data_IF_744855497305
#
_entry.id   IF_744855497305
#
_cell.length_a   1.000
_cell.length_b   1.000
_cell.length_c   1.000
_cell.angle_alpha   90.00
_cell.angle_beta   90.00
_cell.angle_gamma   90.00
#
_symmetry.space_group_name_H-M   'P 1'
#
loop_
_entity.id
_entity.type
_entity.pdbx_description
1 polymer ?
#
# COMPACT_ATOMS: atom_id res chain seq x y z
N UNK A 1 8.49 36.37 7.89
CA UNK A 1 7.43 35.26 8.53
C UNK A 1 8.67 34.30 9.23
N UNK A 2 8.74 33.42 10.67
CA UNK A 2 9.30 32.87 11.08
C UNK A 2 9.20 31.55 10.35
N UNK A 3 10.58 31.41 9.51
CA UNK A 3 10.71 30.28 9.08
C UNK A 3 10.75 28.68 9.80
N UNK A 4 9.80 27.83 8.88
CA UNK A 4 9.73 26.61 10.27
C UNK A 4 9.87 25.23 9.11
N UNK A 5 10.32 24.33 9.91
CA UNK A 5 10.71 23.46 9.19
C UNK A 5 9.97 21.86 9.37
N UNK A 6 9.75 21.09 9.09
CA UNK A 6 9.05 19.75 9.79
C UNK A 6 9.79 19.07 9.96
N UNK A 7 9.86 17.92 11.13
CA UNK A 7 11.13 17.36 11.81
C UNK A 7 10.74 16.15 12.15
N UNK A 8 11.40 15.11 12.54
CA UNK A 8 10.69 14.08 13.82
C UNK A 8 12.16 14.32 14.41
N UNK A 9 11.25 13.90 16.02
CA UNK A 9 12.85 13.57 17.13
C UNK A 9 12.36 12.68 17.52
N UNK A 10 13.36 11.57 17.10
CA UNK A 10 13.42 10.37 18.17
C UNK A 10 13.99 10.65 19.52
N UNK A 11 13.58 9.70 20.66
CA UNK A 11 14.29 9.27 21.86
C UNK A 11 15.10 7.98 21.93
N UNK A 12 15.87 8.00 22.89
CA UNK A 12 16.46 6.68 23.62
C UNK A 12 15.87 5.54 23.93
N UNK A 13 15.69 4.39 23.73
CA UNK A 13 14.97 3.02 24.25
C UNK A 13 14.32 3.75 25.60
N UNK A 14 13.10 3.60 26.14
CA UNK A 14 12.70 3.86 27.12
C UNK A 14 10.79 4.59 27.24
N UNK A 15 10.35 3.70 27.00
CA UNK A 15 8.67 4.71 26.87
C UNK A 15 8.01 5.04 28.13
N UNK A 16 7.87 6.41 28.20
CA UNK A 16 6.76 6.87 28.36
C UNK A 16 6.15 7.04 29.73
N UNK A 17 6.68 7.89 30.43
CA UNK A 17 5.95 9.04 31.06
C UNK A 17 5.90 10.62 30.61
N UNK A 18 6.20 10.84 30.05
CA UNK A 18 6.24 12.43 29.25
C UNK A 18 6.52 12.76 27.98
N UNK A 19 6.45 11.41 26.97
CA UNK A 19 6.68 11.57 25.64
C UNK A 19 4.86 12.72 24.78
N UNK A 20 3.92 12.88 26.06
CA UNK A 20 3.20 13.54 25.80
C UNK A 20 3.35 15.15 26.32
N UNK A 21 4.07 14.90 27.41
CA UNK A 21 4.94 16.12 27.86
C UNK A 21 5.61 17.06 27.42
N UNK A 22 6.24 16.41 26.46
CA UNK A 22 7.23 16.68 25.92
C UNK A 22 6.66 17.52 24.36
N UNK A 23 6.04 16.83 23.75
CA UNK A 23 5.20 17.28 22.67
C UNK A 23 4.10 18.71 23.09
N UNK A 24 4.13 18.52 24.21
CA UNK A 24 3.03 20.16 25.29
C UNK A 24 4.45 20.84 25.25
N UNK A 25 5.37 19.98 25.77
CA UNK A 25 6.42 21.36 26.00
C UNK A 25 7.20 22.02 24.31
N UNK A 26 6.87 21.51 23.27
CA UNK A 26 7.43 21.62 22.10
C UNK A 26 6.58 22.76 21.76
N UNK A 27 5.01 22.60 22.15
CA UNK A 27 4.30 23.62 21.59
C UNK A 27 4.39 24.91 22.51
N UNK A 28 4.48 24.65 23.60
CA UNK A 28 4.31 25.30 24.65
C UNK A 28 5.37 26.66 24.90
N UNK A 29 6.86 26.07 24.77
CA UNK A 29 8.14 26.31 24.89
C UNK A 29 8.96 26.70 23.57
N UNK A 30 8.88 25.95 22.65
CA UNK A 30 9.48 26.13 21.14
C UNK A 30 8.32 26.69 20.00
N UNK A 31 6.91 26.64 20.42
CA UNK A 31 5.75 27.31 19.76
C UNK A 31 5.72 26.50 18.33
N UNK A 32 5.83 25.14 19.08
CA UNK A 32 6.21 24.27 17.37
C UNK A 32 4.64 23.74 17.13
N UNK A 33 4.07 23.17 15.91
CA UNK A 33 2.69 23.42 15.58
C UNK A 33 3.02 21.96 14.70
N UNK A 34 1.36 21.14 14.47
CA UNK A 34 0.93 20.09 13.91
C UNK A 34 2.47 19.03 14.75
N UNK A 35 2.11 18.93 16.12
CA UNK A 35 2.80 18.33 17.11
C UNK A 35 1.98 16.79 16.51
N UNK A 36 2.93 15.89 16.22
CA UNK A 36 2.05 14.46 16.37
C UNK A 36 3.15 13.40 16.73
N UNK A 37 2.51 12.17 18.27
CA UNK A 37 3.21 11.25 18.65
C UNK A 37 3.46 10.70 17.36
N UNK A 38 4.79 9.47 17.45
CA UNK A 38 5.44 8.25 16.50
C UNK A 38 5.62 7.37 17.47
N UNK A 39 4.96 6.03 17.79
CA UNK A 39 5.10 5.41 19.00
C UNK A 39 5.81 4.30 18.15
N UNK A 40 5.80 3.76 17.02
CA UNK A 40 6.22 2.59 16.03
C UNK A 40 7.73 3.42 16.25
N UNK A 41 8.36 4.54 16.33
CA UNK A 41 9.95 4.66 16.23
C UNK A 41 10.37 5.30 17.56
N UNK A 42 9.55 5.94 18.69
CA UNK A 42 9.53 5.96 19.77
C UNK A 42 10.13 7.80 19.74
N UNK A 43 9.00 8.62 18.79
CA UNK A 43 9.26 10.08 18.86
C UNK A 43 7.90 10.52 18.36
N UNK A 44 8.31 12.14 17.87
CA UNK A 44 7.34 13.51 17.71
C UNK A 44 7.74 13.63 16.23
N UNK A 45 6.70 13.90 15.41
CA UNK A 45 7.16 14.73 14.32
C UNK A 45 5.98 16.45 14.74
N UNK A 46 6.93 17.07 14.29
CA UNK A 46 6.33 18.62 14.51
C UNK A 46 6.77 19.80 13.22
N UNK A 47 6.16 20.66 12.73
CA UNK A 47 6.94 21.86 12.39
C UNK A 47 7.53 23.11 13.96
N UNK A 48 8.79 22.66 13.60
CA UNK A 48 9.71 24.08 14.65
C UNK A 48 10.19 25.01 13.62
N UNK A 49 10.61 26.13 14.45
CA UNK A 49 11.38 27.14 14.40
C UNK A 49 12.79 26.45 13.84
N UNK A 50 13.01 27.05 12.37
CA UNK A 50 14.42 26.81 12.05
C UNK A 50 15.78 27.18 12.63
N UNK A 51 15.37 28.45 13.01
CA UNK A 51 16.43 28.62 14.09
C UNK A 51 17.32 27.84 15.64
N UNK A 52 16.13 27.19 15.93
CA UNK A 52 15.68 26.19 16.76
C UNK A 52 17.10 24.91 16.60
N UNK A 53 18.23 24.92 17.54
CA UNK A 53 19.28 24.29 17.69
C UNK A 53 18.98 23.06 18.43
N UNK A 54 19.63 22.11 17.82
CA UNK A 54 19.61 20.61 18.90
C UNK A 54 20.14 20.53 20.00
N UNK A 55 20.92 20.86 20.51
CA UNK A 55 21.37 21.55 21.48
C UNK A 55 20.63 21.92 22.38
N UNK A 56 19.62 23.20 22.30
CA UNK A 56 18.45 23.50 23.00
C UNK A 56 17.63 22.43 23.53
N UNK A 57 16.98 22.18 22.58
CA UNK A 57 16.01 20.86 22.51
C UNK A 57 16.44 19.29 23.64
N UNK A 58 17.36 19.12 23.21
CA UNK A 58 18.32 17.95 23.88
C UNK A 58 18.54 18.03 25.14
N UNK A 59 18.97 19.26 25.71
CA UNK A 59 19.28 20.08 27.31
C UNK A 59 17.54 20.00 28.13
N UNK A 60 16.76 20.76 27.15
CA UNK A 60 15.09 20.32 27.55
C UNK A 60 14.25 18.94 27.40
N UNK A 61 15.20 17.87 27.07
CA UNK A 61 14.72 16.71 26.63
C UNK A 61 15.73 15.78 27.87
N UNK A 62 16.38 16.34 28.65
CA UNK A 62 16.91 15.73 29.71
C UNK A 62 17.77 14.36 29.34
N UNK A 63 18.77 15.08 27.64
CA UNK A 63 19.60 14.43 26.97
C UNK A 63 19.05 13.16 26.52
N UNK A 64 18.01 13.16 26.38
CA UNK A 64 16.62 11.90 25.81
C UNK A 64 16.87 11.78 24.36
N UNK A 65 17.40 13.05 23.73
CA UNK A 65 17.09 12.64 22.15
C UNK A 65 17.94 12.23 21.75
N UNK A 66 17.40 10.84 20.92
CA UNK A 66 18.35 10.07 20.15
C UNK A 66 19.19 10.70 18.59
N UNK A 67 17.84 11.44 18.25
CA UNK A 67 18.36 11.87 16.54
C UNK A 67 17.08 12.69 16.11
N UNK A 68 17.79 14.48 15.49
CA UNK A 68 16.45 14.67 14.93
C UNK A 68 16.94 14.35 13.39
N UNK A 69 15.75 14.47 12.62
CA UNK A 69 16.13 13.87 11.26
C UNK A 69 14.27 15.12 10.36
N UNK A 70 14.82 15.25 9.05
CA UNK A 70 13.58 15.95 8.16
C UNK A 70 12.80 14.85 7.95
N UNK A 71 11.87 15.16 7.77
CA UNK A 71 10.88 14.51 7.72
C UNK A 71 10.26 14.37 5.86
N UNK A 72 11.12 13.62 5.31
CA UNK A 72 11.35 13.18 4.24
C UNK A 72 10.02 12.59 3.18
N UNK A 73 10.36 13.30 2.57
CA UNK A 73 8.82 13.28 1.06
C UNK A 73 9.20 11.11 0.88
N UNK A 74 7.91 11.00 0.60
CA UNK A 74 7.87 9.43 0.18
C UNK A 74 6.56 9.99 -1.45
N UNK A 75 7.13 9.13 -2.08
CA UNK A 75 5.79 9.33 -3.54
C UNK A 75 5.27 8.42 -3.73
N UNK A 76 4.02 8.97 -4.44
CA UNK A 76 3.27 8.07 -5.33
C UNK A 76 4.36 7.29 -5.90
N UNK A 77 4.25 5.93 -6.59
CA UNK A 77 4.80 5.66 -7.94
C UNK A 77 3.57 5.50 -8.86
N UNK A 78 3.39 7.26 -9.39
CA UNK A 78 2.99 7.25 -10.45
C UNK A 78 2.90 6.62 -12.30
N UNK A 79 1.11 5.77 -11.77
CA UNK A 79 1.14 4.82 -12.85
C UNK A 79 1.53 5.49 -14.36
N UNK A 80 1.42 5.18 -15.35
CA UNK A 80 1.01 5.12 -17.01
C UNK A 80 -0.46 5.27 -17.07
N UNK A 81 -0.92 6.15 -17.74
CA UNK A 81 -2.17 6.30 -18.66
C UNK A 81 -1.53 6.28 -20.10
N UNK A 82 -2.47 5.27 -20.63
CA UNK A 82 -2.65 5.09 -21.89
C UNK A 82 -3.84 6.09 -22.53
N UNK A 83 -3.12 6.41 -23.89
CA UNK A 83 -3.76 6.81 -24.63
C UNK A 83 -5.44 6.04 -25.21
N UNK A 84 -6.11 7.05 -24.83
CA UNK A 84 -7.61 6.96 -25.17
C UNK A 84 -7.69 6.06 -26.28
N UNK A 85 -7.62 6.51 -27.15
CA UNK A 85 -7.14 5.92 -28.64
C UNK A 85 -6.63 4.52 -29.01
N UNK A 86 -5.25 4.11 -28.05
CA UNK A 86 -5.05 3.42 -27.84
C UNK A 86 -5.88 2.06 -26.96
N UNK A 87 -6.53 2.36 -26.24
CA UNK A 87 -7.35 1.51 -25.69
C UNK A 87 -8.61 1.31 -26.07
N UNK A 88 -8.76 1.90 -26.83
CA UNK A 88 -10.51 1.96 -27.59
C UNK A 88 -10.20 0.76 -28.91
N UNK A 89 -8.60 1.21 -29.21
CA UNK A 89 -8.52 -0.23 -30.19
C UNK A 89 -7.87 -1.12 -30.09
N UNK A 90 -7.75 -1.37 -28.73
CA UNK A 90 -7.46 -3.01 -28.02
C UNK A 90 -9.14 -3.08 -27.43
N UNK A 91 -10.44 -2.52 -27.12
CA UNK A 91 -11.53 -2.58 -27.08
C UNK A 91 -11.27 -2.59 -25.27
N UNK A 92 -10.42 -1.95 -24.54
CA UNK A 92 -10.50 -1.78 -23.35
C UNK A 92 -10.99 -0.14 -22.75
N UNK A 93 -11.65 -0.06 -21.93
CA UNK A 93 -12.35 1.66 -21.58
C UNK A 93 -11.21 2.41 -20.88
N UNK A 94 -11.53 3.68 -21.66
CA UNK A 94 -10.25 4.11 -21.32
C UNK A 94 -10.21 5.30 -20.08
N UNK A 95 -11.53 5.88 -19.35
CA UNK A 95 -11.86 6.33 -18.68
C UNK A 95 -13.30 7.02 -18.86
N UNK A 96 -14.43 6.28 -17.85
CA UNK A 96 -15.83 6.64 -18.08
C UNK A 96 -16.70 5.71 -17.26
N UNK A 97 -17.94 5.94 -17.66
CA UNK A 97 -18.93 5.06 -17.33
C UNK A 97 -18.68 3.80 -18.18
N UNK A 98 -18.98 2.08 -17.08
CA UNK A 98 -18.73 1.14 -17.80
C UNK A 98 -20.49 0.44 -17.99
N UNK A 99 -20.87 0.65 -19.40
CA UNK A 99 -21.89 0.58 -19.75
C UNK A 99 -22.30 -0.64 -19.70
N UNK A 100 -23.46 -1.64 -18.84
CA UNK A 100 -24.08 -2.97 -19.62
C UNK A 100 -23.58 -4.22 -18.42
N UNK A 101 -23.23 -5.37 -18.20
CA UNK A 101 -22.81 -6.16 -17.62
C UNK A 101 -21.78 -6.16 -16.70
N UNK A 102 -21.24 -6.10 -15.73
CA UNK A 102 -19.96 -6.21 -14.93
C UNK A 102 -18.97 -6.76 -15.72
N UNK A 103 -17.71 -6.04 -15.88
CA UNK A 103 -16.48 -6.72 -16.45
C UNK A 103 -15.70 -7.30 -15.50
N UNK A 104 -15.17 -8.54 -15.65
CA UNK A 104 -14.25 -9.43 -14.88
C UNK A 104 -12.77 -8.87 -15.88
N UNK A 105 -12.08 -7.94 -14.72
CA UNK A 105 -10.56 -7.78 -15.63
C UNK A 105 -9.86 -8.28 -16.35
N UNK A 106 -9.01 -8.68 -17.67
CA UNK A 106 -8.08 -9.34 -17.83
C UNK A 106 -6.96 -9.47 -16.60
N UNK A 107 -6.70 -9.24 -16.18
CA UNK A 107 -5.58 -9.22 -14.62
C UNK A 107 -6.13 -10.44 -13.57
N UNK A 108 -7.40 -10.13 -13.34
CA UNK A 108 -8.08 -10.75 -12.25
C UNK A 108 -8.43 -12.43 -13.06
N UNK A 109 -9.02 -12.46 -14.40
CA UNK A 109 -8.89 -13.63 -14.67
C UNK A 109 -7.50 -14.35 -15.10
N UNK A 110 -6.65 -13.45 -15.23
CA UNK A 110 -5.23 -14.17 -15.63
C UNK A 110 -4.92 -14.56 -14.76
N UNK A 111 -4.59 -14.34 -13.07
CA UNK A 111 -4.29 -14.74 -11.84
C UNK A 111 -5.40 -15.81 -11.52
N UNK A 112 -6.11 -16.26 -11.92
CA UNK A 112 -7.28 -17.19 -11.59
C UNK A 112 -8.09 -17.00 -10.23
N UNK A 113 -8.04 -15.75 -9.96
CA UNK A 113 -9.30 -15.30 -8.98
C UNK A 113 -10.86 -15.16 -9.41
N UNK A 114 -11.11 -15.18 -10.39
CA UNK A 114 -12.66 -15.80 -10.75
C UNK A 114 -13.20 -17.24 -10.43
N UNK A 115 -12.05 -17.74 -10.29
CA UNK A 115 -12.21 -19.21 -10.59
C UNK A 115 -12.78 -19.69 -8.82
N UNK A 116 -11.97 -18.94 -8.06
CA UNK A 116 -12.18 -19.30 -6.66
C UNK A 116 -12.99 -18.30 -5.77
N UNK A 117 -14.04 -17.94 -6.32
CA UNK A 117 -14.79 -17.14 -5.59
C UNK A 117 -16.40 -17.80 -4.89
N UNK A 118 -16.25 -19.42 -5.27
CA UNK A 118 -17.21 -20.50 -4.64
C UNK A 118 -16.32 -20.64 -3.31
N UNK A 119 -15.17 -20.86 -3.03
CA UNK A 119 -14.56 -21.20 -1.87
C UNK A 119 -14.04 -19.75 -0.80
N UNK A 120 -13.26 -18.81 -1.22
CA UNK A 120 -13.30 -17.44 -0.91
C UNK A 120 -13.30 -16.28 -1.95
N UNK A 121 -13.80 -15.41 -1.14
CA UNK A 121 -14.27 -13.93 -1.63
C UNK A 121 -13.36 -12.86 -1.04
N UNK A 122 -12.75 -13.17 0.16
CA UNK A 122 -12.00 -12.66 0.83
C UNK A 122 -12.71 -11.49 1.95
N UNK A 123 -13.78 -12.52 2.54
CA UNK A 123 -15.26 -11.80 3.24
C UNK A 123 -14.40 -11.47 4.62
N UNK A 124 -14.50 -10.27 5.11
CA UNK A 124 -14.47 -9.95 6.08
C UNK A 124 -12.79 -9.83 6.62
N UNK A 125 -12.22 -9.56 5.67
CA UNK A 125 -10.34 -9.69 5.68
C UNK A 125 -10.49 -8.08 5.76
N UNK A 126 -9.73 -7.85 6.55
CA UNK A 126 -9.30 -6.39 6.51
C UNK A 126 -8.29 -6.03 5.77
N UNK A 127 -8.44 -4.84 4.75
CA UNK A 127 -7.28 -4.86 3.68
C UNK A 127 -7.41 -3.25 3.74
N UNK A 128 -6.09 -2.54 4.38
CA UNK A 128 -5.93 -1.21 4.78
C UNK A 128 -4.99 -0.50 2.95
N UNK A 129 -5.59 0.45 2.44
CA UNK A 129 -5.05 0.88 1.19
C UNK A 129 -4.44 2.49 1.64
N UNK A 130 -2.91 2.09 2.06
CA UNK A 130 -1.90 3.05 2.22
C UNK A 130 -2.14 3.98 1.06
N UNK A 131 -2.64 5.06 0.86
CA UNK A 131 -2.49 5.66 -0.51
C UNK A 131 -3.04 7.15 -0.39
N UNK A 132 -3.70 7.75 -1.38
CA UNK A 132 -4.84 9.24 -1.93
C UNK A 132 -5.61 9.16 -1.36
N UNK A 133 -6.62 7.98 -0.63
CA UNK A 133 -7.43 7.41 -0.14
C UNK A 133 -8.71 7.16 -1.27
N UNK A 134 -10.02 6.27 -0.80
CA UNK A 134 -11.17 5.62 -1.82
C UNK A 134 -12.06 6.83 -1.58
N UNK A 135 -12.63 6.61 -3.30
CA UNK A 135 -14.00 7.52 -3.24
C UNK A 135 -14.79 6.81 -2.55
N UNK A 136 -15.62 7.86 -1.39
CA UNK A 136 -16.55 6.81 -0.27
C UNK A 136 -17.77 6.95 -1.34
N UNK A 137 -18.12 7.28 -2.33
CA UNK A 137 -19.58 7.28 -2.64
C UNK A 137 -19.35 6.26 -3.89
N UNK A 138 -18.00 5.82 -4.33
CA UNK A 138 -18.60 4.87 -5.42
C UNK A 138 -19.29 3.98 -5.63
N UNK A 139 -20.30 3.56 -6.51
CA UNK A 139 -21.38 2.56 -5.99
C UNK A 139 -20.33 0.95 -6.06
N UNK A 140 -19.82 0.65 -7.03
CA UNK A 140 -18.52 -0.69 -7.07
C UNK A 140 -17.81 -0.61 -5.84
N UNK A 141 -18.03 0.22 -4.89
CA UNK A 141 -16.93 -0.01 -3.83
C UNK A 141 -17.60 0.33 -2.26
N UNK A 142 -18.77 1.00 -2.34
CA UNK A 142 -19.35 1.09 -1.06
C UNK A 142 -19.52 0.30 -0.30
N UNK A 143 -20.38 -0.66 -0.47
CA UNK A 143 -20.61 -2.17 0.25
C UNK A 143 -19.71 -2.91 1.15
N UNK A 144 -18.33 -2.61 0.41
CA UNK A 144 -17.23 -3.03 0.98
C UNK A 144 -16.18 -1.99 1.98
N UNK A 145 -16.89 -0.56 1.67
CA UNK A 145 -16.04 -0.25 2.35
C UNK A 145 -16.52 0.34 3.42
N UNK A 146 -15.06 0.69 4.55
CA UNK A 146 -15.09 0.74 6.16
C UNK A 146 -14.93 1.79 6.41
N UNK A 147 -14.82 2.86 7.28
CA UNK A 147 -14.10 4.12 7.76
C UNK A 147 -12.76 3.70 8.26
N UNK A 148 -12.40 4.41 7.29
CA UNK A 148 -10.96 4.60 7.78
C UNK A 148 -10.15 5.80 8.03
N UNK A 149 -9.15 6.47 8.17
CA UNK A 149 -8.54 7.88 7.86
C UNK A 149 -7.83 8.35 7.25
N UNK A 150 -7.78 10.23 7.29
CA UNK A 150 -7.08 10.37 6.54
C UNK A 150 -6.08 11.67 7.65
N UNK A 151 -4.68 11.02 7.46
CA UNK A 151 -3.49 11.78 8.08
C UNK A 151 -3.12 13.15 7.21
N UNK A 152 -3.26 13.31 6.00
CA UNK A 152 -3.55 14.94 5.62
C UNK A 152 -4.48 16.33 6.30
N UNK A 153 -5.47 15.53 6.80
CA UNK A 153 -6.56 16.57 7.68
C UNK A 153 -7.09 15.62 7.59
N UNK A 154 -7.31 14.63 9.17
CA UNK A 154 -7.86 14.25 9.93
C UNK A 154 -9.30 14.55 10.61
N UNK A 155 -10.01 15.71 10.30
CA UNK A 155 -11.21 16.56 10.61
C UNK A 155 -12.09 16.00 9.16
N UNK A 156 -11.89 15.22 8.21
CA UNK A 156 -12.50 15.10 7.09
C UNK A 156 -12.45 13.77 6.74
N UNK A 157 -13.43 13.24 6.10
CA UNK A 157 -13.27 11.68 5.76
C UNK A 157 -12.26 11.54 4.40
N UNK A 158 -11.52 10.53 4.67
CA UNK A 158 -10.60 10.20 3.43
C UNK A 158 -10.90 9.71 2.04
N UNK A 159 -11.65 10.86 1.32
CA UNK A 159 -11.66 10.63 0.14
C UNK A 159 -11.14 10.84 -0.86
N UNK A 160 -10.49 10.58 -1.95
CA UNK A 160 -9.79 10.52 -2.93
C UNK A 160 -10.08 11.76 -4.00
N UNK A 161 -8.97 12.39 -3.75
CA UNK A 161 -8.83 13.92 -4.72
C UNK A 161 -7.78 13.49 -5.84
N UNK A 162 -7.08 12.38 -5.78
CA UNK A 162 -5.80 11.66 -6.94
C UNK A 162 -6.82 10.99 -7.79
N UNK A 163 -6.93 10.10 -7.35
CA UNK A 163 -7.98 8.76 -8.57
C UNK A 163 -6.88 7.07 -8.05
N UNK A 164 -5.57 7.58 -7.83
CA UNK A 164 -4.94 6.35 -7.69
C UNK A 164 -5.51 5.11 -6.59
N UNK A 165 -5.84 5.40 -5.39
CA UNK A 165 -6.61 4.84 -4.30
C UNK A 165 -7.54 4.10 -4.29
N UNK A 166 -8.21 5.00 -4.97
CA UNK A 166 -9.76 4.62 -5.51
C UNK A 166 -9.75 3.24 -6.81
N UNK A 167 -8.37 3.37 -7.45
CA UNK A 167 -8.47 2.84 -8.62
C UNK A 167 -7.63 1.48 -7.83
N UNK A 168 -7.21 1.45 -6.95
CA UNK A 168 -6.03 0.43 -6.28
C UNK A 168 -7.34 -0.44 -5.31
N UNK A 169 -8.15 0.32 -4.78
CA UNK A 169 -9.45 -0.54 -4.56
C UNK A 169 -10.20 -1.02 -5.11
N UNK A 170 -10.44 -0.62 -6.00
CA UNK A 170 -10.93 -1.96 -6.87
C UNK A 170 -10.58 -3.00 -7.61
N UNK A 171 -9.24 -2.96 -7.74
CA UNK A 171 -8.45 -4.08 -8.08
C UNK A 171 -8.32 -5.31 -7.20
N UNK A 172 -8.25 -4.77 -5.83
CA UNK A 172 -8.75 -5.41 -4.29
C UNK A 172 -9.79 -5.71 -4.10
N UNK A 173 -11.20 -5.37 -4.13
CA UNK A 173 -12.45 -5.46 -3.88
C UNK A 173 -13.51 -4.71 -4.34
N UNK A 174 -13.75 -4.40 -5.77
CA UNK A 174 -14.79 -3.87 -6.14
C UNK A 174 -15.61 -5.09 -5.99
N UNK A 175 -17.23 -4.70 -6.06
CA UNK A 175 -18.44 -5.63 -5.71
C UNK A 175 -18.22 -6.53 -6.86
N UNK A 176 -19.04 -7.89 -6.54
CA UNK A 176 -19.71 -8.38 -7.82
C UNK A 176 -20.80 -8.25 -7.42
N UNK A 177 -21.84 -7.35 -8.41
CA UNK A 177 -23.31 -6.88 -8.18
C UNK A 177 -23.39 -7.25 -9.77
N UNK A 178 -23.16 -7.09 -10.72
CA UNK A 178 -23.50 -7.24 -12.13
C UNK A 178 -23.06 -5.83 -13.16
N UNK A 179 -22.80 -4.76 -12.32
CA UNK A 179 -22.06 -3.61 -12.89
C UNK A 179 -20.79 -3.25 -12.99
N UNK A 180 -20.12 -2.57 -13.92
CA UNK A 180 -19.17 -1.66 -13.08
C UNK A 180 -17.75 -3.43 -13.53
N UNK A 181 -16.83 -2.97 -12.47
CA UNK A 181 -15.65 -4.25 -12.49
C UNK A 181 -15.97 -5.23 -11.01
N UNK A 182 -15.00 -5.93 -11.09
CA UNK A 182 -15.05 -6.90 -9.68
C UNK A 182 -13.72 -6.93 -9.91
N UNK A 183 -13.48 -6.93 -8.40
CA UNK A 183 -12.04 -6.90 -7.52
C UNK A 183 -11.68 -8.65 -7.34
N UNK A 184 -10.28 -9.12 -7.22
CA UNK A 184 -9.81 -10.20 -6.55
C UNK A 184 -10.41 -10.35 -5.16
N UNK A 185 -10.91 -9.93 -4.14
CA UNK A 185 -11.52 -10.19 -3.03
C UNK A 185 -12.94 -9.57 -3.38
N UNK A 186 -13.67 -10.07 -3.76
CA UNK A 186 -15.28 -8.88 -3.64
C UNK A 186 -16.00 -8.56 -2.63
N UNK A 187 -15.39 -9.19 -1.49
CA UNK A 187 -15.88 -8.86 0.21
C UNK A 187 -14.89 -8.62 1.04
N UNK A 188 -13.99 -8.57 0.58
CA UNK A 188 -12.90 -7.52 1.66
C UNK A 188 -13.24 -6.65 1.82
N UNK A 189 -13.12 -6.72 3.22
CA UNK A 189 -13.34 -4.98 4.06
C UNK A 189 -12.45 -3.91 3.49
N UNK A 190 -12.97 -2.73 2.76
CA UNK A 190 -11.22 -1.81 2.23
C UNK A 190 -11.48 -0.79 3.06
N UNK A 191 -10.30 -0.28 4.12
CA UNK A 191 -9.73 0.94 5.09
C UNK A 191 -8.70 1.53 4.23
N UNK A 192 -9.65 3.00 3.78
CA UNK A 192 -9.04 3.87 3.10
C UNK A 192 -8.22 4.70 3.98
N UNK A 193 -6.89 4.39 4.07
CA UNK A 193 -5.82 5.11 4.99
C UNK A 193 -5.20 6.08 4.04
N UNK A 194 -5.80 7.15 3.78
CA UNK A 194 -5.61 8.52 3.13
C UNK A 194 -3.74 9.08 3.84
N UNK A 195 -2.42 8.35 3.60
CA UNK A 195 -1.06 9.04 3.53
C UNK A 195 -0.98 10.00 2.67
N UNK A 196 -1.19 10.09 1.11
CA UNK A 196 -0.99 10.84 0.21
C UNK A 196 -1.65 12.13 -0.17
N UNK A 197 -1.29 13.21 -0.59
CA UNK A 197 -1.91 14.43 -0.96
C UNK A 197 -2.88 13.93 -2.28
N UNK A 198 -3.10 14.86 -2.83
CA UNK A 198 -3.59 15.33 -4.52
C UNK A 198 -2.53 15.11 -5.55
N UNK A 199 -1.33 15.46 -4.97
CA UNK A 199 -0.40 15.08 -6.14
C UNK A 199 0.26 13.88 -5.79
N UNK A 200 -0.23 13.10 -5.01
CA UNK A 200 0.86 12.06 -4.75
C UNK A 200 2.03 12.09 -3.80
N UNK A 201 2.28 12.89 -3.30
CA UNK A 201 3.38 13.19 -1.57
C UNK A 201 2.82 12.49 -0.40
N UNK A 202 3.61 11.97 0.30
CA UNK A 202 3.03 11.60 1.67
C UNK A 202 4.62 11.95 2.69
N UNK A 203 4.41 12.77 3.73
CA UNK A 203 5.70 12.73 4.37
C UNK A 203 5.82 11.19 5.15
N UNK A 204 7.38 11.22 5.87
CA UNK A 204 7.62 9.82 6.21
C UNK A 204 6.36 9.61 7.49
N UNK A 205 6.61 10.81 8.36
CA UNK A 205 5.47 11.09 9.45
C UNK A 205 4.19 10.15 9.42
N UNK A 206 3.73 11.05 8.28
CA UNK A 206 2.03 10.27 8.18
C UNK A 206 2.53 8.97 7.84
N UNK A 207 3.05 8.24 7.02
CA UNK A 207 3.10 7.09 6.68
C UNK A 207 3.26 6.09 7.55
N UNK A 208 4.50 6.92 8.97
CA UNK A 208 4.03 6.50 9.92
C UNK A 208 2.87 5.86 10.79
N UNK A 209 2.24 6.85 10.73
CA UNK A 209 1.13 6.92 11.65
C UNK A 209 -0.05 6.20 11.07
N UNK A 210 0.00 6.05 9.20
CA UNK A 210 -0.58 5.14 8.69
C UNK A 210 -0.63 3.68 9.07
N UNK A 211 0.84 3.08 9.25
CA UNK A 211 1.28 1.75 9.64
C UNK A 211 0.60 1.89 11.18
N UNK A 212 0.96 2.22 12.20
CA UNK A 212 0.42 2.71 12.93
C UNK A 212 -0.73 2.65 13.46
N UNK A 213 -2.08 3.19 12.89
CA UNK A 213 -3.18 3.19 12.96
C UNK A 213 -3.43 1.77 12.57
N UNK A 214 -3.04 1.27 10.85
CA UNK A 214 -3.26 -0.14 11.06
C UNK A 214 -3.13 -1.38 12.34
N UNK A 215 -2.28 -1.49 12.86
CA UNK A 215 -1.72 -2.11 14.28
C UNK A 215 -3.23 -1.98 14.97
N UNK A 216 -3.39 -0.58 15.46
CA UNK A 216 -4.25 -0.24 16.11
C UNK A 216 -5.66 -0.60 15.70
N UNK A 217 -6.11 -0.82 14.45
CA UNK A 217 -7.10 -1.34 14.15
C UNK A 217 -7.19 -3.00 13.29
N UNK A 218 -6.35 -3.41 13.75
CA UNK A 218 -6.18 -4.91 13.57
C UNK A 218 -6.42 -4.75 12.20
N UNK A 219 -5.82 -4.37 11.15
CA UNK A 219 -6.06 -4.82 9.28
C UNK A 219 -5.30 -5.90 9.10
N UNK A 220 -5.38 -7.01 8.16
CA UNK A 220 -4.79 -8.32 8.04
C UNK A 220 -3.82 -7.90 7.23
N UNK A 221 -4.22 -6.82 5.82
CA UNK A 221 -3.40 -7.04 4.91
C UNK A 221 -3.24 -5.02 4.70
N UNK A 222 -2.19 -4.56 4.23
CA UNK A 222 -1.66 -3.56 4.07
C UNK A 222 -0.85 -3.65 2.18
N UNK A 223 -2.18 -2.60 1.64
CA UNK A 223 -1.75 -2.31 0.13
C UNK A 223 -0.23 -1.03 0.53
N UNK A 224 0.78 -0.99 -0.18
CA UNK A 224 1.48 0.36 -0.24
C UNK A 224 1.77 0.37 -1.85
N UNK A 225 1.19 1.81 -2.43
CA UNK A 225 1.51 1.86 -4.20
C UNK A 225 2.66 2.86 -4.05
N UNK A 226 3.42 3.38 -3.04
CA UNK A 226 4.19 4.31 -2.75
C UNK A 226 5.54 4.01 -2.28
N UNK A 227 6.60 4.98 -2.39
CA UNK A 227 8.03 4.44 -1.95
C UNK A 227 8.79 5.77 -2.18
N UNK A 228 10.21 5.25 -1.84
CA UNK A 228 11.17 5.82 -1.75
C UNK A 228 12.65 4.91 -2.55
N UNK A 229 13.23 5.41 -3.16
CA UNK A 229 14.95 5.10 -3.95
C UNK A 229 15.91 4.73 -2.54
N UNK A 230 15.20 5.03 -1.87
CA UNK A 230 16.61 5.67 -0.63
C UNK A 230 16.06 4.39 0.72
N UNK A 231 17.23 3.76 1.38
CA UNK A 231 17.06 3.08 2.63
C UNK A 231 16.87 4.12 3.47
N UNK A 232 15.60 3.35 5.23
CA UNK A 232 15.46 4.78 5.65
C UNK A 232 15.16 3.28 6.79
N UNK A 233 15.67 3.70 7.61
CA UNK A 233 16.26 2.79 9.27
C UNK A 233 14.84 2.90 10.52
N UNK A 234 14.27 4.31 10.15
CA UNK A 234 12.95 4.31 10.68
C UNK A 234 11.75 3.81 10.05
N UNK A 235 11.56 4.02 8.56
CA UNK A 235 10.62 3.12 8.10
C UNK A 235 11.01 1.65 7.97
N UNK A 236 11.75 1.02 8.27
CA UNK A 236 12.38 -0.50 8.36
C UNK A 236 12.09 -0.70 9.97
N UNK A 237 12.49 0.27 10.60
CA UNK A 237 11.77 -0.31 12.15
C UNK A 237 10.18 0.06 12.85
N UNK A 238 8.89 0.82 11.61
CA UNK A 238 7.97 0.58 11.62
C UNK A 238 7.99 -0.05 10.50
N UNK A 239 8.19 -1.01 10.07
CA UNK A 239 7.60 -2.24 8.97
C UNK A 239 7.86 -3.49 9.98
N UNK A 240 9.25 -3.23 10.42
CA UNK A 240 9.09 -4.33 11.40
C UNK A 240 8.02 -4.42 12.32
N UNK A 241 7.55 -3.58 12.85
CA UNK A 241 6.79 -3.39 14.18
C UNK A 241 5.48 -3.94 13.56
N UNK A 242 4.88 -3.87 12.18
CA UNK A 242 3.63 -4.21 11.36
C UNK A 242 3.76 -5.40 11.06
N UNK A 243 4.67 -6.20 10.87
CA UNK A 243 5.15 -7.28 10.34
C UNK A 243 5.03 -8.26 11.67
N UNK A 244 5.87 -7.77 13.00
CA UNK A 244 5.92 -8.55 14.04
C UNK A 244 4.01 -8.43 14.90
N UNK A 245 3.53 -7.59 14.24
CA UNK A 245 1.93 -7.21 14.66
C UNK A 245 0.98 -8.92 13.93
N UNK A 246 1.70 -9.44 12.98
CA UNK A 246 1.09 -10.45 12.18
C UNK A 246 0.82 -9.96 10.93
N UNK A 247 0.48 -8.79 10.34
CA UNK A 247 0.07 -7.80 9.46
C UNK A 247 0.95 -8.04 8.06
N UNK A 248 0.09 -8.80 6.84
CA UNK A 248 0.67 -8.48 5.92
C UNK A 248 0.76 -7.16 5.01
N UNK A 249 2.19 -7.04 4.52
CA UNK A 249 1.85 -5.90 4.07
C UNK A 249 2.81 -5.92 2.25
N UNK A 250 2.17 -5.62 1.14
CA UNK A 250 2.49 -5.72 -0.39
C UNK A 250 2.40 -4.24 -0.46
N UNK A 251 3.74 -4.35 -1.66
CA UNK A 251 4.54 -3.01 -2.00
C UNK A 251 4.82 -3.15 -3.27
N UNK A 252 4.89 -1.75 -3.94
CA UNK A 252 5.16 -1.94 -5.75
C UNK A 252 6.97 -1.88 -5.77
N UNK A 253 7.07 -2.62 -6.80
CA UNK A 253 8.37 -2.44 -7.05
C UNK A 253 8.64 -1.01 -6.96
N UNK A 254 7.97 -0.26 -8.27
CA UNK A 254 8.46 0.69 -8.80
C UNK A 254 8.52 0.74 -9.74
N UNK A 255 8.22 2.26 -10.88
CA UNK A 255 8.08 2.42 -11.82
C UNK A 255 9.25 2.98 -13.01
N UNK A 256 10.86 3.13 -12.49
CA UNK A 256 11.69 3.09 -13.28
C UNK A 256 12.41 2.35 -14.09
N UNK A 257 11.68 1.10 -14.27
CA UNK A 257 12.62 0.09 -14.95
C UNK A 257 13.98 -0.31 -14.77
N UNK A 258 14.33 0.11 -13.42
CA UNK A 258 15.46 -0.13 -12.32
C UNK A 258 16.11 -1.77 -12.32
N UNK A 259 16.98 -1.65 -12.94
CA UNK A 259 17.38 -3.49 -12.34
C UNK A 259 18.31 -2.91 -11.26
N UNK A 260 18.97 -1.94 -10.73
CA UNK A 260 19.63 -1.30 -9.46
C UNK A 260 19.45 -1.48 -8.40
N UNK A 261 18.19 -1.14 -8.23
CA UNK A 261 16.81 -0.95 -6.62
C UNK A 261 15.45 -1.42 -6.74
N UNK A 262 14.59 -1.29 -5.75
CA UNK A 262 13.43 -1.35 -5.51
C UNK A 262 13.28 -0.40 -4.59
N UNK A 263 12.17 0.07 -4.54
CA UNK A 263 11.89 1.09 -3.79
C UNK A 263 11.15 0.41 -2.59
N UNK A 264 11.72 1.17 -1.41
CA UNK A 264 10.94 1.02 -0.02
C UNK A 264 10.01 1.68 0.28
N UNK A 265 8.88 1.05 0.69
CA UNK A 265 9.28 -0.58 1.69
C UNK A 265 9.15 -1.66 0.86
N UNK A 266 8.83 -2.04 0.08
CA UNK A 266 8.89 -3.13 -0.77
C UNK A 266 10.32 -4.01 -0.85
N UNK A 267 11.41 -3.05 -0.83
CA UNK A 267 12.77 -3.96 -1.22
C UNK A 267 13.38 -4.45 0.71
N UNK A 268 12.31 -4.07 1.40
CA UNK A 268 12.57 -4.43 2.69
C UNK A 268 12.24 -6.04 3.12
N UNK A 269 13.08 -7.06 3.79
CA UNK A 269 12.47 -8.10 3.57
C UNK A 269 11.03 -8.66 4.81
N UNK A 270 10.31 -7.71 5.47
CA UNK A 270 9.41 -7.96 5.68
C UNK A 270 8.14 -7.67 4.72
N UNK A 271 8.31 -7.05 3.75
CA UNK A 271 7.10 -6.50 3.38
C UNK A 271 7.29 -7.77 1.61
N UNK A 272 6.06 -7.75 1.04
CA UNK A 272 5.82 -8.69 -0.26
C UNK A 272 6.04 -7.48 -1.13
N UNK A 273 7.71 -7.97 -2.26
CA UNK A 273 8.11 -6.99 -3.19
C UNK A 273 7.09 -7.37 -4.96
N UNK A 274 6.01 -6.61 -5.78
CA UNK A 274 5.59 -6.98 -6.45
C UNK A 274 5.77 -6.37 -8.06
N UNK A 275 6.02 -6.86 -8.59
CA UNK A 275 6.80 -6.29 -9.92
C UNK A 275 5.21 -7.11 -10.92
N UNK A 276 5.42 -6.01 -11.97
CA UNK A 276 4.69 -5.88 -12.77
C UNK A 276 4.69 -7.00 -14.47
N UNK A 277 3.75 -7.54 -14.76
CA UNK A 277 3.83 -8.14 -15.81
C UNK A 277 2.64 -7.39 -16.61
N UNK A 278 3.01 -7.16 -18.55
CA UNK A 278 1.82 -7.08 -19.63
C UNK A 278 1.04 -7.92 -19.61
N UNK A 279 0.38 -7.84 -20.48
CA UNK A 279 -1.13 -8.61 -20.77
C UNK A 279 -0.28 -9.37 -21.65
N UNK A 280 0.52 -10.01 -22.16
CA UNK A 280 1.53 -10.70 -22.97
C UNK A 280 2.43 -11.82 -21.98
N UNK A 281 2.14 -11.77 -20.48
CA UNK A 281 2.99 -12.58 -20.05
C UNK A 281 4.55 -12.55 -19.80
N UNK A 282 5.01 -10.82 -20.50
CA UNK A 282 6.40 -10.27 -20.18
C UNK A 282 6.57 -9.37 -19.13
N UNK A 283 7.84 -9.13 -18.70
CA UNK A 283 7.81 -8.49 -17.45
C UNK A 283 7.46 -6.71 -18.16
N UNK A 284 6.60 -6.00 -17.57
CA UNK A 284 6.49 -4.62 -17.78
C UNK A 284 7.52 -3.51 -18.43
N UNK A 285 7.95 -2.71 -18.98
CA UNK A 285 9.62 -2.00 -19.17
C UNK A 285 9.24 -1.23 -18.30
N UNK A 286 8.58 -1.20 -17.53
CA UNK A 286 8.58 0.29 -16.07
C UNK A 286 9.00 -0.06 -14.74
N UNK A 287 8.93 -2.18 -14.73
CA UNK A 287 8.49 -2.57 -13.68
C UNK A 287 10.34 -2.42 -13.29
N UNK A 288 10.39 -1.92 -11.64
CA UNK A 288 11.71 -2.16 -11.02
C UNK A 288 11.71 -3.52 -10.73
N UNK A 289 12.97 -4.24 -11.25
CA UNK A 289 13.15 -5.93 -11.04
C UNK A 289 15.00 -5.59 -10.32
N UNK A 290 14.88 -6.96 -9.41
CA UNK A 290 16.41 -7.97 -9.00
C UNK A 290 15.82 -8.84 -8.29
N UNK A 291 16.61 -9.47 -7.17
CA UNK A 291 16.80 -10.14 -6.11
C UNK A 291 15.71 -10.06 -5.49
N UNK A 292 14.87 -9.28 -4.80
CA UNK A 292 14.21 -8.36 -4.08
C UNK A 292 13.05 -8.62 -4.22
N UNK A 293 12.59 -8.78 -5.58
CA UNK A 293 11.23 -8.73 -6.00
C UNK A 293 10.49 -10.59 -5.59
N UNK A 294 9.80 -10.35 -4.88
CA UNK A 294 9.07 -11.93 -4.38
C UNK A 294 8.32 -12.65 -5.72
N UNK A 295 7.24 -11.59 -6.49
CA UNK A 295 5.91 -12.31 -7.03
C UNK A 295 5.98 -11.12 -8.43
N UNK A 296 5.35 -11.51 -9.19
CA UNK A 296 4.80 -10.87 -10.73
C UNK A 296 3.53 -10.83 -10.46
N UNK A 297 2.67 -9.77 -10.77
CA UNK A 297 1.40 -9.90 -10.92
C UNK A 297 0.93 -8.64 -12.32
N UNK A 298 -0.30 -8.41 -12.81
CA UNK A 298 -0.81 -7.94 -13.92
C UNK A 298 -0.62 -6.48 -13.45
N UNK A 299 0.28 -5.42 -14.05
CA UNK A 299 0.28 -4.33 -13.99
C UNK A 299 0.06 -3.87 -15.40
N UNK A 300 -0.30 -4.22 -16.71
CA UNK A 300 -0.51 -3.46 -17.49
C UNK A 300 -2.03 -2.94 -17.92
N UNK A 301 -2.42 -2.00 -18.23
CA UNK A 301 -3.82 -1.78 -18.66
C UNK A 301 -4.49 -2.58 -17.71
N UNK A 302 -4.38 -2.07 -16.44
CA UNK A 302 -5.26 -2.80 -15.50
C UNK A 302 -6.45 -1.77 -15.14
N UNK A 303 -7.73 -2.51 -15.46
CA UNK A 303 -9.07 -1.49 -15.54
C UNK A 303 -9.54 -2.15 -14.22
N UNK A 304 -10.07 -1.01 -13.91
CA UNK A 304 -10.41 -0.97 -12.46
C UNK A 304 -11.55 0.62 -12.31
N UNK A 305 -12.13 0.60 -11.07
CA UNK A 305 -12.53 2.00 -10.49
C UNK A 305 -12.01 3.19 -10.36
N UNK A 306 -12.57 4.43 -11.01
CA UNK A 306 -11.68 5.53 -10.75
C UNK A 306 -12.37 6.34 -10.35
N UNK A 307 -11.96 7.80 -9.83
CA UNK A 307 -13.05 9.32 -9.63
C UNK A 307 -14.11 9.39 -9.88
N UNK A 308 -14.96 9.90 -9.55
CA UNK A 308 -16.62 10.54 -9.75
C UNK A 308 -17.13 9.30 -10.12
N UNK A 309 -17.09 7.86 -9.41
CA UNK A 309 -17.77 6.53 -9.81
C UNK A 309 -17.76 6.61 -11.48
N UNK A 310 -16.40 6.43 -11.56
CA UNK A 310 -15.48 6.46 -13.07
C UNK A 310 -15.04 4.81 -12.80
N UNK A 311 -14.46 4.36 -14.34
CA UNK A 311 -13.83 3.19 -14.31
C UNK A 311 -12.54 4.10 -15.11
N UNK A 312 -11.38 3.28 -15.29
CA UNK A 312 -10.63 3.65 -16.00
C UNK A 312 -8.84 2.85 -15.72
N UNK A 313 -8.20 2.76 -16.67
CA UNK A 313 -7.26 1.48 -17.19
C UNK A 313 -6.02 2.75 -16.72
N UNK A 314 -5.18 2.06 -16.02
CA UNK A 314 -3.66 2.27 -15.61
C UNK A 314 -3.07 1.38 -15.55
N UNK A 315 -1.39 1.80 -15.97
CA UNK A 315 -0.61 0.81 -15.54
C UNK A 315 0.77 1.12 -14.71
N UNK A 316 1.08 0.32 -13.73
CA UNK A 316 1.89 0.54 -13.27
C UNK A 316 2.26 -0.92 -12.19
N UNK A 317 3.34 -0.93 -11.19
CA UNK A 317 3.71 -1.96 -10.60
C UNK A 317 2.50 -1.94 -9.02
N UNK A 318 1.97 -0.09 -8.36
CA UNK A 318 1.14 -0.36 -7.83
C UNK A 318 -0.47 -0.98 -8.44
N UNK A 319 -0.57 -1.52 -9.40
CA UNK A 319 -1.79 -2.48 -9.74
C UNK A 319 -1.26 -3.60 -9.71
N UNK A 320 -0.36 -4.05 -9.86
CA UNK A 320 0.22 -5.29 -9.46
C UNK A 320 0.03 -6.26 -7.52
N UNK A 321 0.84 -4.93 -6.96
CA UNK A 321 0.78 -4.61 -5.59
C UNK A 321 -0.71 -5.49 -5.36
N UNK A 322 -1.67 -4.52 -5.73
CA UNK A 322 -2.95 -4.51 -5.29
C UNK A 322 -3.59 -5.85 -6.31
N UNK A 323 -3.69 -6.53 -6.69
CA UNK A 323 -3.61 -8.15 -6.99
C UNK A 323 -3.43 -9.02 -6.06
N UNK A 324 -2.14 -8.97 -5.80
CA UNK A 324 -1.84 -9.79 -4.44
C UNK A 324 -2.14 -9.54 -3.40
N UNK A 325 -2.28 -8.26 -3.27
CA UNK A 325 -2.58 -8.34 -1.58
C UNK A 325 -4.57 -8.57 -2.13
N UNK A 326 -5.24 -8.67 -3.01
CA UNK A 326 -6.60 -9.22 -3.03
C UNK A 326 -6.19 -10.48 -3.30
N UNK A 327 -5.49 -11.36 -3.43
CA UNK A 327 -4.87 -13.30 -3.25
C UNK A 327 -4.63 -13.21 -1.83
N UNK A 328 -4.12 -12.37 -1.08
CA UNK A 328 -3.40 -12.17 0.59
C UNK A 328 -5.16 -12.38 1.27
N UNK A 329 -5.98 -11.59 0.63
CA UNK A 329 -7.13 -11.42 1.30
C UNK A 329 -8.29 -12.46 1.26
N UNK A 330 -8.17 -13.65 -0.29
CA UNK A 330 -8.73 -14.68 -0.42
C UNK A 330 -8.19 -15.72 0.33
N UNK A 331 -6.80 -15.93 0.71
CA UNK A 331 -5.85 -16.95 1.45
C UNK A 331 -6.53 -16.58 2.97
N UNK A 332 -6.58 -15.39 3.85
CA UNK A 332 -6.67 -15.10 5.43
C UNK A 332 -8.09 -15.25 5.38
N UNK A 333 -9.27 -15.20 4.86
CA UNK A 333 -10.45 -15.73 4.97
C UNK A 333 -10.71 -17.45 5.26
N UNK A 334 -9.67 -17.96 4.23
CA UNK A 334 -9.73 -19.50 4.65
C UNK A 334 -9.28 -20.09 5.39
N UNK A 335 -7.88 -19.24 5.89
CA UNK A 335 -7.30 -19.48 7.17
C UNK A 335 -6.71 -17.74 7.83
N UNK A 336 -7.29 -17.26 8.76
CA UNK A 336 -7.02 -15.91 9.14
C UNK A 336 -5.50 -16.11 10.45
N UNK A 337 -4.81 -17.32 10.71
CA UNK A 337 -3.84 -17.46 11.35
C UNK A 337 -2.71 -18.03 10.74
N UNK A 338 -2.42 -17.19 9.34
CA UNK A 338 -1.44 -17.19 8.74
C UNK A 338 -0.45 -16.22 8.54
N UNK A 339 0.50 -16.64 9.04
CA UNK A 339 1.69 -15.56 9.21
C UNK A 339 2.14 -14.71 8.13
N UNK A 340 2.94 -13.59 8.18
CA UNK A 340 3.08 -13.26 6.90
C UNK A 340 4.76 -14.14 6.25
N UNK A 341 4.77 -14.27 6.84
CA UNK A 341 6.02 -15.28 6.54
C UNK A 341 5.24 -16.79 5.63
N UNK A 342 4.15 -17.62 6.48
CA UNK A 342 4.08 -18.45 5.71
C UNK A 342 3.44 -18.42 4.49
N UNK A 343 2.41 -16.64 4.20
CA UNK A 343 1.39 -16.39 3.41
C UNK A 343 2.52 -16.16 1.98
N UNK A 344 3.80 -15.15 2.47
CA UNK A 344 4.69 -15.18 1.28
C UNK A 344 5.28 -16.44 0.64
N UNK A 345 5.52 -17.99 1.52
CA UNK A 345 5.93 -19.01 0.76
C UNK A 345 4.81 -19.85 0.20
N UNK A 346 3.74 -19.53 0.61
CA UNK A 346 2.59 -20.24 0.08
C UNK A 346 2.24 -19.42 -1.45
N UNK A 347 2.78 -17.83 -1.38
CA UNK A 347 2.32 -17.64 -2.43
C UNK A 347 3.47 -17.47 -3.72
N UNK A 348 4.89 -17.77 -2.86
CA UNK A 348 6.07 -17.95 -3.87
C UNK A 348 5.82 -19.54 -4.21
N UNK A 349 5.75 -20.36 -3.70
CA UNK A 349 5.26 -22.19 -3.91
C UNK A 349 4.03 -22.32 -4.95
N UNK A 350 3.25 -21.29 -5.04
CA UNK A 350 2.36 -21.57 -5.79
C UNK A 350 2.52 -20.72 -7.06
N UNK A 351 3.40 -19.94 -7.52
CA UNK A 351 3.78 -19.19 -8.64
C UNK A 351 3.57 -19.36 -9.77
N UNK A 352 3.25 -19.67 -11.11
CA UNK A 352 3.31 -19.50 -12.11
C UNK A 352 4.63 -19.11 -13.07
N UNK A 353 5.78 -20.21 -13.18
CA UNK A 353 6.88 -20.09 -13.93
C UNK A 353 6.55 -19.30 -15.32
N UNK A 354 6.69 -18.38 -15.26
CA UNK A 354 6.56 -17.85 -17.03
C UNK A 354 7.85 -17.54 -17.80
N UNK A 355 7.99 -17.58 -19.29
CA UNK A 355 9.12 -17.83 -20.24
C UNK A 355 10.04 -16.88 -19.88
N UNK A 356 9.65 -15.56 -19.48
CA UNK A 356 10.59 -14.29 -19.69
C UNK A 356 10.55 -14.28 -18.37
N UNK A 357 10.61 -14.67 -17.31
CA UNK A 357 10.14 -14.16 -15.95
C UNK A 357 11.41 -15.12 -15.37
N UNK A 358 12.57 -14.35 -14.71
CA UNK A 358 13.51 -15.37 -14.04
C UNK A 358 13.57 -14.92 -12.60
N UNK A 359 14.05 -16.03 -12.16
CA UNK A 359 13.91 -15.93 -10.46
C UNK A 359 14.55 -15.25 -9.55
N UNK A 360 16.02 -14.16 -10.40
CA UNK A 360 16.78 -13.25 -9.60
C UNK A 360 16.87 -11.52 -10.05
N UNK A 361 15.33 -12.01 -10.72
CA UNK A 361 14.76 -10.56 -11.22
C UNK A 361 13.30 -10.27 -11.11
N UNK A 362 12.84 -11.45 -10.87
CA UNK A 362 11.16 -10.89 -10.96
C UNK A 362 10.35 -12.51 -9.87
N UNK A 363 11.59 -12.66 -9.31
CA UNK A 363 11.05 -13.92 -7.98
C UNK A 363 10.59 -14.93 -8.48
N UNK A 364 9.56 -15.92 -7.49
CA UNK A 364 8.83 -16.94 -7.97
C UNK A 364 8.09 -16.87 -8.96
N UNK A 365 7.57 -15.68 -9.88
CA UNK A 365 6.84 -15.44 -10.88
C UNK A 365 5.75 -15.07 -11.05
N UNK A 366 4.44 -15.47 -11.24
CA UNK A 366 3.36 -15.28 -11.69
C UNK A 366 2.38 -15.67 -10.55
N UNK A 367 1.66 -14.41 -9.60
CA UNK A 367 0.97 -14.64 -8.77
C UNK A 367 -0.34 -15.51 -9.30
N UNK A 368 -0.59 -16.97 -8.34
CA UNK A 368 -2.18 -17.57 -9.12
C UNK A 368 -3.25 -17.67 -7.65
N UNK A 369 -3.94 -17.12 -7.92
CA UNK A 369 -4.84 -17.15 -7.03
C UNK A 369 -5.83 -18.70 -6.58
N UNK A 370 -6.30 -19.27 -7.85
CA UNK A 370 -6.39 -20.39 -8.03
C UNK A 370 -5.48 -21.65 -6.93
N UNK A 371 -4.17 -21.76 -7.43
CA UNK A 371 -2.87 -22.69 -7.40
C UNK A 371 -2.87 -21.92 -5.42
N UNK A 372 -3.09 -21.09 -4.98
CA UNK A 372 -2.58 -20.71 -3.84
C UNK A 372 -3.71 -20.85 -2.61
N UNK A 373 -5.02 -20.27 -3.28
CA UNK A 373 -6.27 -21.26 -2.39
C UNK A 373 -6.17 -22.82 -2.45
N UNK A 374 -6.09 -23.06 -3.40
CA UNK A 374 -6.10 -24.83 -3.25
C UNK A 374 -4.82 -25.42 -2.09
N UNK A 375 -3.52 -24.89 -1.99
CA UNK A 375 -2.88 -24.83 -1.42
C UNK A 375 -3.09 -24.61 -0.02
N UNK A 376 -3.68 -23.52 0.32
CA UNK A 376 -3.99 -23.63 1.86
C UNK A 376 -5.26 -24.00 2.39
N UNK A 377 -6.00 -24.79 1.57
CA UNK A 377 -7.27 -25.64 1.78
C UNK A 377 -6.49 -26.90 2.34
N UNK A 378 -5.38 -27.41 1.98
CA UNK A 378 -4.73 -28.70 1.96
C UNK A 378 -3.62 -28.28 3.11
N UNK A 379 -3.85 -27.29 3.61
CA UNK A 379 -2.42 -26.88 4.88
C UNK A 379 -0.92 -27.16 4.51
N UNK A 380 -0.66 -26.99 2.96
CA UNK A 380 0.84 -27.55 2.22
C UNK A 380 0.98 -26.03 2.17
N UNK A 381 2.01 -25.82 3.25
CA UNK A 381 2.88 -24.39 3.44
C UNK A 381 4.44 -24.26 3.30
N UNK A 382 4.99 -25.69 3.07
CA UNK A 382 6.37 -25.69 2.72
C UNK A 382 6.16 -26.52 1.30
#
# INVERSE_FOLDING_TARGET
MLTRKRTIIMYKTGLVKNLKLFARNLELKYGATDVKILPLINGISCFIPEKLSFSVLDADADQEIEKILDDIIISLQKPYEESETKLRSLGIPSQGWVSGKQVIPQGIERIGANTVWNISTGKAVKVAVLDTGIEVGHPDLQDNLVRGINLINPYIVPNDDNGHGTHIAGIIGAINDRLGVVGVAPKASLYPVKVLDYKGNATLSNLLEGLQWCIDNRVQVINMSLGTSEHNDILLKAIKSVYNAGIVMVAATGNNGSQKYIDYPAAYAETIAVGAITVNDTPAWYSNSNKRVNLMAPGDRVLSTYKNGSYGSLSGTSMAAAHVSGVVALMLQIDSKLSPFQLTNILANSAEKLRYLTEEKHGSGLVRADKTIERVKRKEFS
#
